data_IF_481694388083
#
_entry.id   IF_481694388083
#
_cell.length_a   1.000
_cell.length_b   1.000
_cell.length_c   1.000
_cell.angle_alpha   90.00
_cell.angle_beta   90.00
_cell.angle_gamma   90.00
#
_symmetry.space_group_name_H-M   'P 1'
#
loop_
_entity.id
_entity.type
_entity.pdbx_description
1 polymer ?
#
# COMPACT_ATOMS: atom_id res chain seq x y z
N UNK A 1 -40.68 -82.30 -22.16
CA UNK A 1 -39.91 -81.89 -23.84
C UNK A 1 -39.18 -80.15 -23.00
N UNK A 2 -38.00 -80.68 -23.31
CA UNK A 2 -36.57 -79.55 -23.57
C UNK A 2 -36.91 -78.14 -22.59
N UNK A 3 -35.99 -77.78 -21.90
CA UNK A 3 -35.35 -76.34 -21.79
C UNK A 3 -34.14 -76.48 -22.72
N UNK A 4 -33.67 -75.36 -22.80
CA UNK A 4 -32.86 -73.98 -23.41
C UNK A 4 -32.84 -72.84 -22.63
N UNK A 5 -31.39 -72.01 -22.69
CA UNK A 5 -30.93 -70.98 -21.51
C UNK A 5 -30.73 -69.84 -22.08
N UNK A 6 -30.16 -68.87 -21.36
CA UNK A 6 -29.77 -67.57 -22.24
C UNK A 6 -29.60 -66.74 -22.97
N UNK A 7 -29.33 -65.23 -23.65
CA UNK A 7 -28.50 -64.39 -22.88
C UNK A 7 -28.92 -62.89 -22.53
N UNK A 8 -27.93 -62.56 -21.73
CA UNK A 8 -27.94 -60.51 -21.76
C UNK A 8 -26.96 -60.01 -22.85
N UNK A 9 -27.17 -58.78 -23.68
CA UNK A 9 -25.87 -58.23 -24.02
C UNK A 9 -25.27 -56.99 -23.29
N UNK A 10 -24.43 -57.17 -23.04
CA UNK A 10 -23.50 -56.01 -22.57
C UNK A 10 -23.94 -55.29 -22.77
N UNK A 11 -23.54 -53.38 -22.01
CA UNK A 11 -24.18 -52.52 -22.46
C UNK A 11 -22.80 -52.39 -21.50
N UNK A 12 -21.20 -51.59 -22.53
CA UNK A 12 -20.12 -51.28 -21.99
C UNK A 12 -20.43 -49.76 -21.43
N UNK A 13 -19.48 -49.44 -20.41
CA UNK A 13 -18.95 -48.27 -19.92
C UNK A 13 -18.91 -47.11 -20.52
N UNK A 14 -19.51 -46.17 -19.96
CA UNK A 14 -18.35 -45.10 -19.06
C UNK A 14 -19.16 -44.68 -17.74
N UNK A 15 -18.55 -44.49 -16.51
CA UNK A 15 -18.94 -43.51 -15.70
C UNK A 15 -18.35 -42.23 -16.20
N UNK A 16 -18.66 -41.38 -16.23
CA UNK A 16 -18.70 -39.67 -16.20
C UNK A 16 -19.23 -39.40 -14.73
N UNK A 17 -17.67 -39.65 -13.67
CA UNK A 17 -17.72 -39.29 -12.81
C UNK A 17 -17.35 -38.44 -13.01
N UNK A 18 -17.80 -36.94 -13.07
CA UNK A 18 -18.22 -35.65 -13.28
C UNK A 18 -17.69 -35.34 -11.82
N UNK A 19 -16.27 -35.28 -12.03
CA UNK A 19 -15.78 -34.49 -10.56
C UNK A 19 -16.10 -33.30 -10.90
N UNK A 20 -17.31 -32.81 -9.36
CA UNK A 20 -17.16 -31.61 -9.35
C UNK A 20 -16.07 -31.08 -8.91
N UNK A 21 -14.90 -30.80 -9.36
CA UNK A 21 -13.93 -29.64 -8.24
C UNK A 21 -14.48 -28.85 -7.50
N UNK A 22 -14.70 -28.51 -6.43
CA UNK A 22 -15.28 -27.61 -5.57
C UNK A 22 -14.87 -26.16 -6.55
N UNK A 23 -15.90 -25.61 -6.98
CA UNK A 23 -15.19 -24.28 -6.98
C UNK A 23 -15.61 -23.65 -6.06
N UNK A 24 -14.26 -22.97 -5.66
CA UNK A 24 -14.28 -22.15 -4.12
C UNK A 24 -15.62 -21.39 -3.46
N UNK A 25 -16.42 -22.23 -2.84
CA UNK A 25 -17.00 -22.24 -2.13
C UNK A 25 -16.51 -21.13 -1.04
N UNK A 26 -17.24 -19.94 -0.78
CA UNK A 26 -17.40 -19.57 0.59
C UNK A 26 -16.95 -20.52 1.86
N UNK A 27 -15.86 -20.31 2.44
CA UNK A 27 -16.47 -21.24 4.01
C UNK A 27 -17.87 -20.60 4.90
N UNK A 28 -18.97 -21.53 4.83
CA UNK A 28 -20.17 -21.71 5.30
C UNK A 28 -20.17 -20.97 6.76
N UNK A 29 -19.15 -20.99 7.14
CA UNK A 29 -19.24 -19.97 8.31
C UNK A 29 -17.68 -19.69 8.58
N UNK A 30 -17.01 -18.65 9.48
CA UNK A 30 -15.90 -18.33 9.59
C UNK A 30 -15.00 -19.72 10.94
N UNK A 31 -13.64 -19.62 10.10
CA UNK A 31 -12.64 -20.52 10.66
C UNK A 31 -11.17 -20.13 11.30
N UNK A 32 -10.72 -20.53 11.64
CA UNK A 32 -8.98 -19.99 11.77
C UNK A 32 -8.28 -20.59 10.33
N UNK A 33 -7.82 -19.59 9.98
CA UNK A 33 -6.89 -19.73 8.69
C UNK A 33 -5.29 -20.41 9.70
N UNK A 34 -4.52 -19.75 10.26
CA UNK A 34 -3.82 -20.46 10.61
C UNK A 34 -3.25 -19.69 12.14
N UNK A 35 -2.52 -20.24 13.03
CA UNK A 35 -2.22 -19.57 14.54
C UNK A 35 -0.69 -19.45 14.43
N UNK A 36 -0.61 -18.19 13.64
CA UNK A 36 0.91 -17.76 13.87
C UNK A 36 1.97 -17.65 14.76
N UNK A 37 1.30 -17.32 16.06
CA UNK A 37 1.78 -17.16 17.41
C UNK A 37 1.50 -18.16 18.38
N UNK A 38 1.76 -19.45 18.40
CA UNK A 38 1.10 -20.71 18.93
C UNK A 38 1.29 -20.97 20.12
N UNK A 39 2.34 -20.44 20.54
CA UNK A 39 3.92 -20.67 21.92
C UNK A 39 3.73 -19.53 22.99
N UNK A 40 2.75 -18.61 22.61
CA UNK A 40 2.26 -17.40 23.82
C UNK A 40 1.21 -17.45 24.06
N UNK A 41 0.95 -17.36 25.56
CA UNK A 41 0.09 -17.36 26.47
C UNK A 41 -1.05 -15.87 25.76
N UNK A 42 -1.72 -16.77 25.00
CA UNK A 42 -3.16 -16.69 24.34
C UNK A 42 -3.11 -15.13 24.31
N UNK A 43 -2.00 -14.71 23.78
CA UNK A 43 -2.00 -13.21 22.90
C UNK A 43 -1.72 -13.25 21.79
N UNK A 44 -3.33 -12.95 20.76
CA UNK A 44 -3.13 -13.34 19.65
C UNK A 44 -1.80 -12.30 18.94
N UNK A 45 -1.54 -12.82 17.41
CA UNK A 45 -0.81 -12.46 16.45
C UNK A 45 -1.06 -10.81 16.06
N UNK A 46 -1.96 -9.96 16.70
CA UNK A 46 -2.54 -8.92 16.34
C UNK A 46 -1.43 -8.28 14.98
N UNK A 47 -2.02 -8.93 13.66
CA UNK A 47 -1.67 -8.84 11.95
C UNK A 47 -2.14 -7.12 12.67
N UNK A 48 -1.55 -6.52 11.12
CA UNK A 48 -1.96 -5.13 10.52
C UNK A 48 -1.89 -4.78 9.11
N UNK A 49 -2.17 -3.91 8.33
CA UNK A 49 -2.46 -3.54 7.54
C UNK A 49 -2.55 -4.46 6.30
N UNK A 50 -4.03 -5.31 6.43
CA UNK A 50 -4.71 -6.05 5.64
C UNK A 50 -4.80 -5.58 4.30
N UNK A 51 -3.99 -6.10 2.96
CA UNK A 51 -4.08 -5.86 1.85
C UNK A 51 -4.08 -7.03 0.79
N UNK A 52 -4.88 -6.91 -0.12
CA UNK A 52 -5.26 -7.68 -1.63
C UNK A 52 -4.61 -7.56 -2.62
N UNK A 53 -3.98 -8.97 -2.96
CA UNK A 53 -3.18 -8.35 -4.45
C UNK A 53 -3.53 -9.97 -4.91
N UNK A 54 -4.29 -9.49 -5.89
CA UNK A 54 -5.11 -10.88 -6.71
C UNK A 54 -5.60 -11.73 -6.21
N UNK A 55 -5.13 -13.28 -5.44
CA UNK A 55 -5.98 -14.12 -5.09
C UNK A 55 -5.72 -14.10 -3.30
N UNK A 56 -4.42 -13.34 -3.10
CA UNK A 56 -3.89 -13.41 -1.78
C UNK A 56 -3.81 -12.24 -0.86
N UNK A 57 -3.87 -12.05 0.18
CA UNK A 57 -3.79 -11.26 1.58
C UNK A 57 -2.66 -11.27 1.99
N UNK A 58 -1.90 -9.82 1.83
CA UNK A 58 -0.96 -9.59 2.57
C UNK A 58 -1.01 -9.12 3.68
N UNK A 59 -0.68 -9.02 4.72
CA UNK A 59 -0.38 -8.06 6.28
C UNK A 59 0.53 -8.44 6.59
N UNK A 60 1.31 -7.71 7.87
CA UNK A 60 1.95 -7.59 8.75
C UNK A 60 1.52 -8.16 10.15
N UNK A 61 2.79 -8.86 10.44
CA UNK A 61 2.43 -9.95 11.95
C UNK A 61 4.02 -10.14 12.24
N UNK A 62 3.94 -10.28 13.84
CA UNK A 62 5.43 -10.74 14.59
C UNK A 62 5.10 -12.15 14.56
N UNK A 63 6.27 -12.87 14.53
CA UNK A 63 6.44 -13.94 15.11
C UNK A 63 7.92 -13.88 15.71
N UNK A 64 7.76 -14.95 16.87
CA UNK A 64 8.64 -15.13 18.11
C UNK A 64 10.46 -15.22 17.16
N UNK A 65 10.73 -15.86 16.15
CA UNK A 65 11.95 -16.05 15.55
C UNK A 65 12.02 -14.91 14.24
N UNK A 66 11.12 -14.02 13.52
CA UNK A 66 12.00 -13.16 12.59
C UNK A 66 11.41 -11.79 13.30
N UNK A 67 10.84 -11.51 14.24
CA UNK A 67 10.15 -10.21 14.81
C UNK A 67 8.92 -10.15 13.40
N UNK A 68 8.66 -8.67 13.56
CA UNK A 68 7.23 -8.25 12.66
C UNK A 68 7.73 -7.74 11.35
N UNK A 69 7.15 -9.00 10.53
CA UNK A 69 7.38 -9.20 8.75
C UNK A 69 6.70 -9.11 8.18
N UNK A 70 6.66 -9.39 6.64
CA UNK A 70 5.59 -9.00 5.42
C UNK A 70 5.04 -10.45 5.38
N UNK A 71 3.63 -10.52 5.80
CA UNK A 71 3.47 -12.44 5.74
C UNK A 71 2.31 -12.34 4.40
N UNK A 72 1.71 -13.35 3.69
CA UNK A 72 0.82 -13.46 2.78
C UNK A 72 0.44 -14.94 3.16
N UNK A 73 -1.13 -15.07 2.63
CA UNK A 73 -1.84 -15.99 2.95
C UNK A 73 -3.12 -16.10 1.69
N UNK A 74 -2.94 -17.62 0.99
CA UNK A 74 -4.30 -17.67 0.32
C UNK A 74 -5.48 -17.99 0.52
N UNK A 75 -5.98 -18.77 2.05
CA UNK A 75 -6.84 -18.35 2.43
C UNK A 75 -6.51 -20.17 3.86
N UNK A 76 -5.22 -20.63 3.41
CA UNK A 76 -5.05 -21.91 3.57
C UNK A 76 -3.96 -21.66 4.77
N UNK A 77 -3.75 -22.74 5.98
CA UNK A 77 -3.11 -22.89 6.80
C UNK A 77 -1.29 -22.54 5.63
N UNK A 78 -1.60 -23.75 4.97
CA UNK A 78 0.03 -24.02 4.48
C UNK A 78 0.68 -22.84 3.20
N UNK A 79 -0.54 -21.93 2.69
CA UNK A 79 -0.52 -20.95 1.79
C UNK A 79 -0.45 -20.15 3.12
N UNK A 80 0.29 -19.63 4.04
CA UNK A 80 -0.04 -18.36 4.88
C UNK A 80 1.33 -18.85 6.04
N UNK A 81 2.03 -17.81 5.13
CA UNK A 81 3.72 -17.59 5.18
C UNK A 81 3.99 -16.57 5.52
N UNK A 82 5.73 -16.71 5.75
CA UNK A 82 5.95 -15.04 5.67
C UNK A 82 6.56 -14.76 4.27
N UNK A 83 6.80 -13.67 3.47
CA UNK A 83 6.95 -12.99 2.38
C UNK A 83 8.13 -13.25 2.21
N UNK A 84 9.28 -12.81 3.21
CA UNK A 84 10.85 -12.53 2.97
C UNK A 84 10.97 -12.14 4.33
N UNK A 85 11.76 -12.92 5.31
CA UNK A 85 12.67 -11.85 6.79
C UNK A 85 13.87 -10.87 5.83
N UNK A 86 12.73 -9.73 6.27
CA UNK A 86 14.17 -8.91 5.51
C UNK A 86 14.85 -7.96 6.68
N UNK A 87 14.65 -8.11 8.44
CA UNK A 87 15.38 -8.14 8.91
C UNK A 87 16.00 -9.13 9.57
N UNK A 88 17.29 -9.72 8.77
CA UNK A 88 17.47 -11.42 9.16
C UNK A 88 17.30 -11.45 11.21
N UNK A 89 16.63 -12.39 11.41
CA UNK A 89 16.46 -12.82 12.84
C UNK A 89 15.40 -11.96 13.80
N UNK A 90 15.72 -12.42 14.63
CA UNK A 90 14.44 -11.71 15.75
C UNK A 90 14.36 -10.20 15.48
N UNK A 91 15.25 -9.98 15.01
CA UNK A 91 14.73 -8.15 14.46
C UNK A 91 13.24 -8.13 13.65
N UNK A 92 13.00 -6.60 13.73
CA UNK A 92 11.65 -6.52 12.68
C UNK A 92 11.88 -5.09 11.72
N UNK A 93 11.35 -5.45 10.38
CA UNK A 93 11.51 -4.98 9.28
C UNK A 93 10.50 -3.61 9.24
N UNK A 94 9.51 -4.04 10.45
CA UNK A 94 7.90 -3.50 10.28
C UNK A 94 7.46 -2.76 9.04
N UNK A 95 7.23 -3.52 8.13
CA UNK A 95 6.35 -3.12 6.78
C UNK A 95 5.28 -2.75 7.69
N UNK A 96 5.18 -1.22 6.89
CA UNK A 96 3.80 -0.22 6.56
C UNK A 96 3.58 0.42 5.01
N UNK A 97 2.43 0.73 5.64
CA UNK A 97 1.55 1.73 4.45
C UNK A 97 1.81 0.73 2.93
N UNK A 98 1.24 -0.53 3.31
CA UNK A 98 0.79 -1.21 2.34
C UNK A 98 -0.06 -1.18 1.00
N UNK A 99 0.37 -0.77 -0.56
CA UNK A 99 -0.34 -0.13 -1.10
C UNK A 99 0.07 -1.06 -2.44
N UNK A 100 -1.31 -1.52 -3.16
CA UNK A 100 -0.78 -2.15 -4.55
C UNK A 100 -1.08 -0.82 -5.68
N UNK A 101 -0.23 -1.58 -6.48
CA UNK A 101 -0.13 -1.03 -8.04
C UNK A 101 -0.34 -1.76 -8.89
N UNK A 102 -0.93 -1.96 -9.62
CA UNK A 102 -1.41 -3.40 -10.69
C UNK A 102 -0.89 -4.95 -9.74
N UNK A 103 0.10 -5.75 -10.05
CA UNK A 103 0.65 -6.59 -9.37
C UNK A 103 1.78 -6.40 -8.53
N UNK A 104 2.32 -5.34 -8.21
CA UNK A 104 2.96 -5.06 -7.29
C UNK A 104 2.82 -4.54 -6.12
N UNK A 105 2.73 -4.75 -4.46
CA UNK A 105 2.98 -4.74 -3.29
C UNK A 105 3.98 -3.59 -3.01
N UNK A 106 3.44 -2.80 -2.78
CA UNK A 106 4.81 -1.88 -1.88
C UNK A 106 4.60 -1.27 -0.29
N UNK A 107 5.86 -0.91 -0.26
CA UNK A 107 5.52 -0.75 1.20
C UNK A 107 7.13 -0.07 1.93
N UNK A 108 6.73 0.99 2.52
CA UNK A 108 8.41 0.85 3.49
C UNK A 108 8.65 -0.21 4.93
N UNK A 109 9.81 -0.45 4.55
CA UNK A 109 10.26 -1.29 5.66
C UNK A 109 11.86 -1.07 5.35
N UNK A 110 12.44 -1.41 7.00
CA UNK A 110 13.65 -1.71 7.67
C UNK A 110 14.66 -2.61 7.40
N UNK A 111 15.71 -3.17 6.67
CA UNK A 111 16.48 -4.18 6.73
C UNK A 111 17.84 -4.13 7.74
N UNK A 112 17.88 -3.29 9.13
CA UNK A 112 18.39 -3.03 9.98
C UNK A 112 19.60 -2.46 9.50
N UNK A 113 19.67 -2.37 8.09
CA UNK A 113 21.44 -1.46 7.61
C UNK A 113 21.28 -0.11 6.68
N UNK A 114 19.98 0.01 6.42
CA UNK A 114 19.48 1.27 5.12
C UNK A 114 18.77 1.60 6.50
N UNK A 115 17.87 1.65 7.21
CA UNK A 115 16.41 2.12 7.94
C UNK A 115 15.26 1.89 6.74
N UNK A 116 14.33 2.61 7.41
CA UNK A 116 13.14 2.38 6.69
C UNK A 116 13.17 2.98 5.15
N UNK A 117 12.97 2.19 4.35
CA UNK A 117 13.19 2.43 2.64
C UNK A 117 11.83 2.38 1.77
N UNK A 118 11.81 2.51 0.78
CA UNK A 118 10.41 1.80 0.17
C UNK A 118 10.87 0.55 -0.54
N UNK A 119 10.20 -0.14 -0.25
CA UNK A 119 10.45 -1.62 -0.90
C UNK A 119 9.03 -2.59 -1.87
N UNK A 120 9.22 -3.15 -2.57
CA UNK A 120 8.30 -3.65 -3.51
C UNK A 120 8.18 -5.23 -3.27
N UNK A 121 7.09 -5.89 -3.80
CA UNK A 121 7.10 -7.55 -3.55
C UNK A 121 6.23 -7.74 -4.77
N UNK A 122 6.61 -8.94 -5.35
CA UNK A 122 5.47 -9.44 -6.48
C UNK A 122 5.03 -10.85 -5.57
N UNK A 123 5.09 -10.71 -4.50
CA UNK A 123 4.49 -12.26 -3.49
C UNK A 123 5.99 -13.19 -3.44
N UNK A 124 6.63 -13.03 -3.58
CA UNK A 124 8.01 -14.25 -3.46
C UNK A 124 9.14 -13.16 -2.77
N UNK A 125 9.47 -14.30 -2.44
CA UNK A 125 10.57 -13.77 -1.42
C UNK A 125 12.34 -13.07 -2.71
N UNK A 126 12.13 -13.90 -3.76
CA UNK A 126 12.90 -13.39 -4.51
C UNK A 126 12.56 -12.19 -5.60
N UNK A 127 11.45 -11.59 -5.29
CA UNK A 127 11.02 -10.66 -6.00
C UNK A 127 10.64 -9.25 -4.70
N UNK A 128 10.63 -9.44 -3.47
CA UNK A 128 10.48 -8.83 -2.61
C UNK A 128 12.22 -7.87 -1.92
N UNK A 129 11.97 -6.72 -2.34
CA UNK A 129 13.74 -6.30 -2.78
C UNK A 129 13.28 -4.30 -2.67
N UNK A 130 14.17 -3.87 -1.98
CA UNK A 130 14.74 -2.28 -1.93
C UNK A 130 13.93 -1.52 -3.32
N UNK A 131 13.44 -0.70 -3.45
CA UNK A 131 13.22 0.07 -4.87
C UNK A 131 14.26 0.47 -4.93
N UNK A 132 14.17 1.41 -4.12
CA UNK A 132 16.51 2.30 -4.07
C UNK A 132 16.30 2.80 -2.58
N UNK A 133 17.50 3.09 -2.33
CA UNK A 133 18.01 3.50 -0.75
C UNK A 133 17.75 4.94 -1.11
N UNK A 134 16.78 5.78 -1.21
CA UNK A 134 15.98 7.23 -1.03
C UNK A 134 17.78 7.89 -0.17
N UNK A 135 17.52 7.75 1.18
CA UNK A 135 18.13 8.17 1.78
C UNK A 135 19.64 7.41 2.39
N UNK A 136 21.02 7.20 1.74
CA UNK A 136 21.97 6.38 1.68
C UNK A 136 22.21 6.27 3.51
N UNK A 137 22.21 5.49 3.63
CA UNK A 137 22.86 5.28 4.96
C UNK A 137 21.69 4.21 6.02
N UNK A 138 21.84 4.53 7.45
CA UNK A 138 21.19 3.89 8.24
C UNK A 138 20.23 4.49 9.07
N UNK A 139 19.88 5.69 8.66
CA UNK A 139 18.10 6.67 8.94
C UNK A 139 16.96 6.45 8.06
N UNK A 140 17.40 6.41 6.60
CA UNK A 140 15.88 5.87 5.85
C UNK A 140 15.22 6.80 5.82
N UNK A 141 14.74 6.65 4.69
CA UNK A 141 13.73 8.17 3.91
C UNK A 141 12.62 7.96 4.41
N UNK A 142 12.04 6.98 5.25
CA UNK A 142 10.55 6.60 5.92
C UNK A 142 9.61 6.90 4.82
N UNK A 143 9.35 6.49 3.86
CA UNK A 143 8.01 6.54 3.18
C UNK A 143 6.68 6.62 3.97
N UNK A 144 5.94 7.72 3.30
CA UNK A 144 4.71 7.68 3.71
C UNK A 144 3.27 8.22 2.56
N UNK A 145 2.07 7.99 3.49
CA UNK A 145 1.40 8.62 2.24
C UNK A 145 1.17 7.80 0.70
N UNK A 146 1.65 6.45 0.73
CA UNK A 146 1.73 5.58 -0.28
C UNK A 146 -0.03 5.46 -1.31
N UNK A 147 0.47 6.29 -2.59
CA UNK A 147 -0.96 6.39 -3.30
C UNK A 147 -0.81 5.77 -4.48
N UNK A 148 -1.51 4.97 -4.81
CA UNK A 148 -1.87 4.18 -6.09
C UNK A 148 -2.55 5.05 -7.18
N UNK A 149 -1.44 5.97 -7.86
CA UNK A 149 -1.95 6.97 -9.23
C UNK A 149 -1.67 7.16 -10.57
N UNK A 150 -2.34 6.72 -11.17
CA UNK A 150 -2.50 6.49 -12.99
C UNK A 150 -1.18 5.97 -12.67
N UNK A 151 -1.30 4.53 -12.76
CA UNK A 151 -0.25 3.11 -12.36
C UNK A 151 0.77 3.22 -12.00
N UNK A 152 1.34 4.37 -11.05
CA UNK A 152 2.48 4.64 -10.00
C UNK A 152 2.02 4.86 -9.07
N UNK A 153 3.47 4.18 -8.29
CA UNK A 153 3.31 5.06 -6.59
C UNK A 153 3.44 6.31 -6.64
N UNK A 154 2.57 6.79 -6.20
CA UNK A 154 2.93 8.46 -5.13
C UNK A 154 3.29 8.06 -3.58
N UNK A 155 4.28 9.06 -3.44
CA UNK A 155 4.26 8.49 -1.59
C UNK A 155 5.34 9.78 -0.98
N UNK A 156 5.64 9.99 0.27
CA UNK A 156 6.28 11.28 0.61
C UNK A 156 7.38 10.58 0.74
N UNK A 157 8.89 10.89 0.99
CA UNK A 157 10.21 10.65 1.42
C UNK A 157 11.17 11.79 1.75
N UNK A 158 12.10 11.28 2.13
CA UNK A 158 13.01 12.19 2.86
C UNK A 158 14.66 11.35 1.78
N UNK A 159 15.19 12.81 1.41
CA UNK A 159 16.46 12.01 0.68
C UNK A 159 17.17 12.48 1.51
N UNK A 160 17.03 13.39 2.79
CA UNK A 160 18.69 13.74 3.93
C UNK A 160 18.78 14.93 3.21
N UNK A 161 18.72 15.59 2.25
CA UNK A 161 19.05 16.59 1.82
C UNK A 161 17.69 18.11 1.62
N UNK A 162 16.75 17.30 1.23
CA UNK A 162 15.51 18.31 0.82
C UNK A 162 14.54 18.27 1.29
N UNK A 163 14.65 17.61 2.77
CA UNK A 163 13.95 17.28 3.53
C UNK A 163 12.67 16.01 2.84
N UNK A 164 11.13 16.24 3.80
CA UNK A 164 10.29 15.01 3.37
C UNK A 164 9.09 15.77 2.00
N UNK A 165 9.44 14.96 0.72
CA UNK A 165 9.01 15.47 -0.85
C UNK A 165 7.84 14.85 -0.91
N UNK A 166 7.28 15.11 -2.24
CA UNK A 166 6.45 14.41 -3.15
C UNK A 166 7.13 13.24 -3.91
N UNK A 167 7.41 12.23 -4.05
CA UNK A 167 7.95 11.19 -4.71
C UNK A 167 7.04 10.44 -5.63
N UNK A 168 7.65 10.13 -6.74
CA UNK A 168 7.02 8.71 -7.03
C UNK A 168 8.11 7.28 -7.99
N UNK A 169 7.25 6.29 -8.12
CA UNK A 169 7.95 4.95 -8.30
C UNK A 169 7.08 4.03 -9.44
N UNK A 170 7.84 3.84 -10.30
CA UNK A 170 7.27 2.54 -11.38
C UNK A 170 7.55 1.14 -10.86
N UNK A 171 8.34 1.14 -9.65
CA UNK A 171 9.38 -0.30 -9.02
C UNK A 171 10.44 -0.07 -9.42
N UNK A 172 10.95 0.70 -10.43
CA UNK A 172 12.68 0.45 -10.22
C UNK A 172 13.19 1.90 -9.66
N UNK A 173 14.60 1.08 -9.70
CA UNK A 173 15.40 2.26 -8.83
C UNK A 173 15.75 3.70 -9.77
N UNK A 174 15.62 3.36 -10.88
CA UNK A 174 15.31 4.78 -11.96
C UNK A 174 14.15 5.40 -12.05
N UNK A 175 13.43 4.85 -12.04
CA UNK A 175 12.13 5.83 -11.79
C UNK A 175 11.45 6.05 -10.53
N UNK A 176 12.57 5.49 -9.88
CA UNK A 176 11.62 6.30 -8.02
C UNK A 176 12.51 7.23 -8.00
N UNK A 177 11.69 8.90 -8.39
CA UNK A 177 12.30 10.35 -8.09
C UNK A 177 11.25 11.00 -7.59
N UNK A 178 12.13 12.06 -7.31
CA UNK A 178 10.91 13.23 -6.20
C UNK A 178 10.31 14.15 -7.76
N UNK A 179 9.06 14.12 -7.56
CA UNK A 179 8.13 14.85 -8.14
C UNK A 179 8.69 16.40 -8.45
N UNK A 180 8.66 16.96 -7.27
CA UNK A 180 8.95 18.62 -7.20
C UNK A 180 9.88 18.87 -5.72
N UNK A 181 10.77 19.48 -5.61
CA UNK A 181 11.33 19.95 -4.41
C UNK A 181 9.94 21.12 -4.15
N UNK A 182 9.20 21.13 -3.43
CA UNK A 182 7.73 22.38 -2.93
C UNK A 182 8.44 23.13 -2.40
N UNK A 183 9.23 22.69 -0.88
CA UNK A 183 9.82 23.42 -0.07
C UNK A 183 11.73 23.72 -0.05
N UNK A 184 11.91 24.09 -0.79
CA UNK A 184 13.61 24.12 -1.09
C UNK A 184 14.71 24.27 0.29
N UNK A 185 14.78 22.71 0.81
CA UNK A 185 16.20 23.35 2.01
C UNK A 185 15.55 21.81 2.64
N UNK A 186 15.86 21.85 3.70
CA UNK A 186 16.10 20.52 4.88
C UNK A 186 15.32 20.30 5.27
N UNK A 187 14.18 21.31 5.61
CA UNK A 187 12.91 21.38 6.41
C UNK A 187 11.83 20.33 5.35
N UNK A 188 11.92 20.90 4.12
CA UNK A 188 10.85 20.11 2.65
C UNK A 188 9.53 20.28 3.26
N UNK A 189 8.45 20.33 2.29
CA UNK A 189 6.94 20.52 2.54
C UNK A 189 6.55 19.67 3.16
N UNK A 190 6.68 19.10 4.49
CA UNK A 190 5.72 18.35 4.77
C UNK A 190 4.77 17.77 4.27
N UNK A 191 4.76 17.11 2.90
CA UNK A 191 3.75 16.52 1.88
C UNK A 191 2.87 15.62 2.86
N UNK A 192 1.62 15.65 3.11
CA UNK A 192 0.47 14.88 3.54
C UNK A 192 -0.63 14.64 3.00
N UNK A 193 -1.57 13.85 3.34
CA UNK A 193 -2.72 13.49 2.76
C UNK A 193 -3.15 13.58 0.81
N UNK A 194 -2.22 12.61 0.53
CA UNK A 194 -2.54 12.17 -0.84
C UNK A 194 -3.78 11.92 -1.35
N UNK A 195 -4.13 12.13 -2.14
CA UNK A 195 -5.72 11.70 -2.66
C UNK A 195 -5.68 12.04 -4.30
N UNK A 196 -5.99 10.49 -4.79
CA UNK A 196 -5.85 10.82 -6.16
C UNK A 196 -7.61 10.65 -6.77
N UNK A 197 -7.72 11.85 -7.64
CA UNK A 197 -9.13 12.26 -8.12
C UNK A 197 -8.71 12.34 -9.99
N UNK A 198 -9.61 11.15 -10.36
CA UNK A 198 -9.59 11.65 -11.52
C UNK A 198 -8.07 11.36 -12.08
N UNK A 199 -7.94 12.44 -12.83
CA UNK A 199 -6.37 12.37 -13.49
C UNK A 199 -5.49 13.30 -12.53
N UNK A 200 -6.36 13.84 -11.59
CA UNK A 200 -4.86 14.54 -10.36
C UNK A 200 -4.90 14.29 -9.45
N UNK A 201 -3.51 14.20 -8.89
CA UNK A 201 -3.48 13.68 -7.10
C UNK A 201 -3.31 14.99 -6.64
N UNK A 202 -4.04 15.20 -5.13
CA UNK A 202 -4.47 16.24 -4.32
C UNK A 202 -3.63 15.42 -3.26
N UNK A 203 -2.51 16.99 -2.62
CA UNK A 203 -2.48 16.81 -1.62
C UNK A 203 -2.30 18.18 -0.74
N UNK A 204 -1.60 17.66 0.48
CA UNK A 204 -1.47 19.23 1.65
C UNK A 204 0.22 19.27 1.61
N UNK A 205 0.83 20.42 1.13
CA UNK A 205 2.31 21.03 1.21
C UNK A 205 2.44 22.07 1.88
N UNK A 206 3.75 22.51 2.44
CA UNK A 206 3.86 24.12 2.86
C UNK A 206 5.01 24.15 1.78
N UNK A 207 5.34 25.50 1.36
CA UNK A 207 6.36 26.11 0.67
C UNK A 207 7.49 26.77 0.92
N UNK A 208 7.03 26.70 2.51
CA UNK A 208 8.20 27.84 2.98
C UNK A 208 7.25 29.04 3.46
N UNK A 209 6.65 29.39 2.54
CA UNK A 209 6.17 31.11 2.29
C UNK A 209 4.50 30.96 2.95
N UNK A 210 3.75 30.30 2.46
CA UNK A 210 2.31 30.32 3.08
C UNK A 210 1.66 29.39 3.50
N UNK A 211 2.89 28.78 4.04
CA UNK A 211 2.15 27.36 5.22
C UNK A 211 1.79 26.32 4.41
N UNK A 212 1.21 25.32 5.04
CA UNK A 212 0.50 23.81 4.62
C UNK A 212 -1.30 24.55 3.72
N UNK A 213 -0.82 24.14 2.31
CA UNK A 213 -1.76 24.56 1.95
C UNK A 213 -2.06 23.28 0.66
N UNK A 214 -3.52 23.59 -0.16
CA UNK A 214 -3.71 22.32 -1.25
C UNK A 214 -2.98 22.42 -2.20
N UNK A 215 -2.15 21.43 -3.11
CA UNK A 215 -1.44 21.57 -3.95
C UNK A 215 -2.02 20.23 -4.51
N UNK A 216 -1.67 19.96 -6.04
CA UNK A 216 -2.12 18.69 -6.97
C UNK A 216 -0.57 18.98 -7.97
N UNK A 217 -1.15 17.34 -8.41
CA UNK A 217 0.22 17.26 -9.24
C UNK A 217 -0.39 15.91 -10.27
N UNK A 218 -0.12 16.28 -11.93
CA UNK A 218 -0.12 15.49 -12.47
C UNK A 218 0.70 14.11 -12.69
N UNK A 219 1.36 14.40 -11.96
CA UNK A 219 3.00 13.66 -11.87
C UNK A 219 4.08 13.84 -12.87
N UNK A 220 4.18 15.50 -13.02
CA UNK A 220 5.32 16.26 -13.20
C UNK A 220 5.68 17.10 -12.62
N UNK A 221 7.02 17.22 -12.82
CA UNK A 221 7.09 18.67 -11.95
C UNK A 221 6.35 19.73 -12.57
N UNK A 222 6.46 20.30 -13.88
CA UNK A 222 5.03 21.46 -13.95
C UNK A 222 4.12 21.42 -13.59
N UNK A 223 3.72 20.70 -13.72
CA UNK A 223 1.76 19.98 -13.59
C UNK A 223 1.90 20.20 -11.34
N UNK A 224 2.49 19.97 -10.89
CA UNK A 224 2.94 20.24 -9.80
C UNK A 224 2.74 21.15 -9.37
N UNK A 225 1.43 22.22 -8.98
CA UNK A 225 1.00 23.22 -8.25
C UNK A 225 0.42 23.33 -7.49
N UNK A 226 0.42 24.99 -7.01
CA UNK A 226 -0.67 25.27 -5.62
C UNK A 226 -2.02 25.22 -6.35
N UNK A 227 -2.92 24.89 -5.68
CA UNK A 227 -4.35 25.53 -5.79
C UNK A 227 -4.91 26.54 -5.67
N UNK A 228 -4.29 26.90 -4.22
CA UNK A 228 -5.52 28.12 -3.86
C UNK A 228 -4.94 28.48 -1.93
N UNK A 229 -4.43 29.68 -2.42
CA UNK A 229 -3.81 30.23 -0.61
C UNK A 229 -5.73 30.33 -0.29
N UNK A 230 -6.08 29.66 0.62
CA UNK A 230 -7.01 29.64 1.60
C UNK A 230 -7.31 30.41 2.11
N UNK A 231 -6.04 29.93 3.20
CA UNK A 231 -5.72 30.88 4.40
C UNK A 231 -4.31 32.37 4.45
N UNK A 232 -4.86 33.44 3.46
CA UNK A 232 -4.31 34.36 3.23
C UNK A 232 -3.01 34.92 4.25
N UNK A 233 -1.66 34.62 3.82
CA UNK A 233 -0.69 34.73 4.97
C UNK A 233 0.23 33.83 5.26
N UNK A 234 1.08 33.34 6.15
CA UNK A 234 2.03 32.07 6.27
C UNK A 234 1.20 31.48 7.17
N UNK A 235 -0.06 31.50 7.82
CA UNK A 235 -0.68 30.39 8.43
C UNK A 235 -1.63 30.00 7.48
N UNK A 236 -1.20 28.28 7.57
CA UNK A 236 -1.23 27.69 6.64
C UNK A 236 -3.01 27.22 6.73
N UNK A 237 -3.42 27.04 5.88
CA UNK A 237 -5.44 26.61 6.17
C UNK A 237 -5.90 25.42 6.70
N UNK A 238 -4.27 24.46 6.99
CA UNK A 238 -4.75 23.62 7.86
C UNK A 238 -5.23 22.28 7.57
N UNK A 239 -5.36 22.76 5.86
CA UNK A 239 -6.60 21.49 4.91
C UNK A 239 -6.14 20.15 5.09
N UNK A 240 -7.07 19.38 5.01
CA UNK A 240 -7.18 17.71 5.71
C UNK A 240 -8.15 16.97 5.40
N UNK A 241 -7.99 15.76 6.28
CA UNK A 241 -9.37 14.68 5.84
C UNK A 241 -9.76 14.96 3.91
N UNK A 242 -8.49 15.13 3.59
CA UNK A 242 -9.13 14.31 1.95
C UNK A 242 -10.18 13.89 1.47
N UNK A 243 -11.26 13.79 0.84
CA UNK A 243 -11.99 12.26 0.82
C UNK A 243 -12.28 12.81 -0.98
N UNK A 244 -11.96 12.02 -1.85
CA UNK A 244 -12.55 11.94 -2.82
C UNK A 244 -14.25 11.46 -3.22
N UNK A 245 -15.02 12.04 -3.80
CA UNK A 245 -16.12 12.02 -4.17
C UNK A 245 -16.42 12.17 -5.77
N UNK A 246 -16.53 11.10 -6.24
CA UNK A 246 -16.46 11.45 -8.07
C UNK A 246 -15.25 11.93 -8.31
N UNK A 247 -15.49 13.05 -9.39
CA UNK A 247 -14.48 14.04 -9.66
C UNK A 247 -14.12 15.38 -8.85
N UNK A 248 -14.67 15.15 -7.60
CA UNK A 248 -14.56 16.21 -6.90
C UNK A 248 -13.92 16.18 -5.33
N UNK A 249 -13.44 16.68 -5.44
CA UNK A 249 -12.36 16.87 -3.52
C UNK A 249 -13.38 17.05 -2.78
N UNK A 250 -13.32 16.98 -1.82
CA UNK A 250 -13.88 17.52 -0.72
C UNK A 250 -13.10 17.31 0.58
N UNK A 251 -12.78 18.36 1.45
CA UNK A 251 -11.83 18.33 2.55
C UNK A 251 -12.03 19.46 3.46
N UNK A 252 -11.22 19.26 4.92
CA UNK A 252 -11.61 20.33 5.84
C UNK A 252 -10.19 21.64 5.43
N UNK A 253 -10.77 22.80 5.72
CA UNK A 253 -9.99 24.16 5.76
C UNK A 253 -10.40 25.09 6.42
N UNK A 254 -9.43 26.16 6.96
CA UNK A 254 -9.69 27.31 7.40
C UNK A 254 -9.61 28.28 6.90
N UNK A 255 -10.01 29.13 6.17
CA UNK A 255 -9.92 30.30 5.91
C UNK A 255 -9.34 31.58 6.58
N UNK A 256 -9.20 31.57 7.80
CA UNK A 256 -8.60 32.30 8.67
C UNK A 256 -10.05 33.37 9.25
N UNK A 257 -11.22 33.32 8.32
CA UNK A 257 -12.34 34.08 9.48
C UNK A 257 -13.66 33.55 9.86
N UNK A 258 -13.69 31.92 9.33
CA UNK A 258 -14.94 31.44 8.92
C UNK A 258 -14.28 29.81 9.99
N UNK A 259 -13.00 29.40 9.93
CA UNK A 259 -13.13 28.72 11.36
C UNK A 259 -12.88 27.36 9.94
N UNK A 260 -12.26 26.26 10.61
CA UNK A 260 -12.30 24.85 9.48
C UNK A 260 -13.62 24.83 9.37
N UNK A 261 -13.57 24.72 8.14
CA UNK A 261 -15.45 24.32 7.38
C UNK A 261 -14.94 23.10 6.10
N UNK A 262 -16.38 22.75 5.96
CA UNK A 262 -16.35 22.10 4.19
C UNK A 262 -15.77 22.37 3.22
N UNK A 263 -14.85 22.30 2.56
CA UNK A 263 -14.59 23.06 1.13
C UNK A 263 -14.59 21.81 -0.13
N UNK A 264 -14.74 21.78 -1.16
CA UNK A 264 -14.80 21.18 -2.29
C UNK A 264 -13.20 21.97 -3.18
N UNK A 265 -12.84 21.24 -4.32
CA UNK A 265 -12.43 21.03 -5.39
C UNK A 265 -12.20 20.42 -6.05
N UNK A 266 -12.65 20.40 -7.65
CA UNK A 266 -11.96 20.01 -8.41
C UNK A 266 -11.15 20.03 -9.52
N UNK A 267 -9.74 20.95 -8.86
CA UNK A 267 -8.61 21.52 -9.02
C UNK A 267 -8.28 22.67 -10.13
N UNK A 268 -9.30 22.96 -10.28
CA UNK A 268 -9.43 24.19 -10.69
C UNK A 268 -9.76 25.59 -9.49
N UNK A 269 -8.55 26.93 -9.63
CA UNK A 269 -9.01 28.00 -8.69
C UNK A 269 -10.68 28.31 -9.06
#
# INVERSE_FOLDING_TARGET
MIRFARLYPFLSTVLASLVLLPRGGFAAEPYLVKDINSLASDSGSNLTNLCAMGAEVYFTVASATTGTELWKSDGTETGTVIVKDIYVGSGSSSPSNLMVVGNTLFFAADDGTHGAELWKSDGSEEGTVRVKDIQPGSLGSNPTSLTAFDGLLFFVADDGNTGAELWKSDGTETGTIRVKDVNPGSEGSSSAHLTAVGDTLFFVADDGTTGAELWKSDGTEVGTVFVRDIRPGSGGSSAGQLTAVDSTLFFEADDGTSGAELWKSDGTE
#
